data_IF_993469360355
#
_entry.id   IF_993469360355
#
_cell.length_a   1.000
_cell.length_b   1.000
_cell.length_c   1.000
_cell.angle_alpha   90.00
_cell.angle_beta   90.00
_cell.angle_gamma   90.00
#
_symmetry.space_group_name_H-M   'P 1'
#
loop_
_entity.id
_entity.type
_entity.pdbx_description
1 polymer ?
#
# COMPACT_ATOMS: atom_id res chain seq x y z
N UNK A 1 -15.05 -1.65 -21.47
CA UNK A 1 -14.41 -2.33 -20.89
C UNK A 1 -13.38 -2.80 -20.35
N UNK A 2 -12.16 -2.51 -21.39
CA UNK A 2 -11.11 -2.65 -21.49
C UNK A 2 -9.81 -1.42 -20.36
N UNK A 3 -10.48 -0.35 -20.73
CA UNK A 3 -9.86 0.84 -19.54
C UNK A 3 -9.86 0.42 -18.20
N UNK A 4 -11.14 0.08 -17.61
CA UNK A 4 -11.45 -0.16 -16.23
C UNK A 4 -10.87 -1.18 -15.65
N UNK A 5 -10.06 -2.63 -16.28
CA UNK A 5 -9.43 -3.64 -16.46
C UNK A 5 -7.88 -3.23 -16.43
N UNK A 6 -7.73 -1.93 -17.11
CA UNK A 6 -6.14 -1.74 -17.02
C UNK A 6 -5.82 -0.96 -15.32
N UNK A 7 -6.81 0.00 -15.06
CA UNK A 7 -6.76 0.92 -14.10
C UNK A 7 -6.86 -0.28 -13.35
N UNK A 8 -7.79 -1.01 -12.72
CA UNK A 8 -7.56 -2.04 -11.97
C UNK A 8 -6.60 -3.03 -11.52
N UNK A 9 -5.88 -2.95 -12.46
CA UNK A 9 -4.79 -3.90 -12.65
C UNK A 9 -3.35 -3.04 -12.04
N UNK A 10 -3.30 -1.66 -12.72
CA UNK A 10 -2.72 -0.51 -12.23
C UNK A 10 -2.39 0.05 -10.53
N UNK A 11 -3.70 -0.19 -10.07
CA UNK A 11 -4.18 -0.24 -8.84
C UNK A 11 -3.97 -1.29 -8.02
N UNK A 12 -3.88 -2.27 -8.26
CA UNK A 12 -3.37 -4.06 -7.29
C UNK A 12 -1.77 -4.01 -7.65
N UNK A 13 -1.02 -3.60 -8.89
CA UNK A 13 0.19 -3.51 -8.93
C UNK A 13 0.42 -2.24 -7.69
N UNK A 14 -0.24 -1.36 -7.51
CA UNK A 14 0.37 0.18 -6.70
C UNK A 14 0.41 -1.03 -4.83
N UNK A 15 -1.16 -1.38 -4.63
CA UNK A 15 -1.15 -1.69 -3.53
C UNK A 15 -0.24 -3.02 -3.20
N UNK A 16 0.03 -3.48 -4.43
CA UNK A 16 1.02 -4.66 -3.47
C UNK A 16 2.52 -4.06 -3.50
N UNK A 17 2.99 -3.40 -4.64
CA UNK A 17 4.21 -2.17 -4.37
C UNK A 17 4.32 -1.85 -2.80
N UNK A 18 3.15 -1.57 -2.37
CA UNK A 18 3.10 -0.69 -0.57
C UNK A 18 3.19 -0.95 0.49
N UNK A 19 2.71 -2.53 -0.23
CA UNK A 19 2.37 -4.03 0.62
C UNK A 19 3.52 -4.29 1.26
N UNK A 20 4.38 -4.42 -0.11
CA UNK A 20 5.90 -5.29 0.16
C UNK A 20 6.66 -3.99 0.76
N UNK A 21 6.84 -2.73 0.37
CA UNK A 21 7.39 -1.62 1.11
C UNK A 21 7.13 -1.57 2.58
N UNK A 22 5.60 -1.72 2.72
CA UNK A 22 5.56 -1.87 4.28
C UNK A 22 5.70 -2.57 5.34
N UNK A 23 5.97 -3.91 4.78
CA UNK A 23 6.32 -5.44 5.32
C UNK A 23 7.95 -4.94 5.56
N UNK A 24 8.56 -4.97 4.62
CA UNK A 24 10.16 -4.51 4.57
C UNK A 24 10.93 -3.53 5.49
N UNK A 25 10.30 -2.74 5.59
CA UNK A 25 10.05 -1.45 6.23
C UNK A 25 10.16 -1.62 7.96
N UNK A 26 8.41 -2.32 8.51
CA UNK A 26 8.28 -2.54 9.64
C UNK A 26 9.43 -3.54 9.91
N UNK A 27 9.35 -4.71 8.96
CA UNK A 27 10.77 -5.80 9.23
C UNK A 27 11.51 -5.35 9.82
N UNK A 28 12.36 -4.81 9.01
CA UNK A 28 13.53 -3.92 9.02
C UNK A 28 13.61 -3.23 10.49
N UNK A 29 12.53 -2.61 10.87
CA UNK A 29 12.45 -2.19 12.39
C UNK A 29 12.47 -2.99 13.23
N UNK A 30 12.11 -4.13 13.13
CA UNK A 30 11.20 -5.11 14.22
C UNK A 30 12.81 -6.07 14.19
N UNK A 31 13.77 -6.34 13.19
CA UNK A 31 14.82 -7.23 13.05
C UNK A 31 16.00 -7.27 14.06
N UNK A 32 15.54 -5.42 14.64
CA UNK A 32 16.68 -5.16 15.13
C UNK A 32 18.17 -4.24 14.29
N UNK A 33 18.03 -4.54 12.63
CA UNK A 33 18.88 -3.94 12.24
C UNK A 33 19.45 -2.26 12.02
N UNK A 34 18.82 -1.77 12.85
CA UNK A 34 19.02 -0.41 13.01
C UNK A 34 19.12 0.14 14.46
N UNK A 35 20.41 0.05 15.38
CA UNK A 35 20.32 0.66 16.53
C UNK A 35 20.96 1.84 16.22
N UNK A 36 19.81 3.00 16.36
CA UNK A 36 20.21 4.63 16.40
C UNK A 36 18.85 5.30 16.01
N UNK A 37 19.60 6.81 15.73
CA UNK A 37 18.45 7.96 14.92
C UNK A 37 17.52 7.51 13.93
N UNK A 38 18.27 6.29 13.17
CA UNK A 38 17.64 5.61 11.85
C UNK A 38 16.37 4.83 12.17
N UNK A 39 16.56 4.78 13.44
CA UNK A 39 14.93 3.70 14.03
C UNK A 39 13.68 3.92 13.87
N UNK A 40 13.31 5.60 14.24
CA UNK A 40 12.36 6.63 14.60
C UNK A 40 11.98 6.09 12.83
N UNK A 41 13.27 6.65 11.87
CA UNK A 41 12.71 7.01 10.26
C UNK A 41 12.32 5.96 9.72
N UNK A 42 12.94 4.99 9.84
CA UNK A 42 12.43 3.60 9.42
C UNK A 42 10.86 3.18 9.95
N UNK A 43 10.86 3.16 11.13
CA UNK A 43 9.11 2.81 11.44
C UNK A 43 8.35 4.61 11.13
N UNK A 44 8.36 5.60 11.30
CA UNK A 44 7.85 6.46 10.13
C UNK A 44 7.65 6.07 8.81
N UNK A 45 8.74 6.10 8.20
CA UNK A 45 8.17 5.03 6.84
C UNK A 45 7.47 3.80 6.57
N UNK A 46 7.58 3.41 7.73
CA UNK A 46 6.40 2.15 7.78
C UNK A 46 5.35 1.98 7.91
N UNK A 47 5.11 3.35 9.01
CA UNK A 47 3.68 3.32 9.51
C UNK A 47 3.08 4.50 8.09
N UNK A 48 4.05 5.14 7.35
CA UNK A 48 3.57 5.77 6.04
C UNK A 48 2.94 5.10 4.58
N UNK A 49 3.73 4.08 4.36
CA UNK A 49 3.98 3.16 3.87
C UNK A 49 2.72 2.28 3.93
N UNK A 50 2.22 2.03 5.24
CA UNK A 50 0.83 1.18 5.72
C UNK A 50 -0.68 2.49 5.22
N UNK A 51 -0.23 3.35 5.39
CA UNK A 51 -1.54 4.61 5.36
C UNK A 51 -1.71 4.46 3.87
N UNK A 52 -0.43 4.43 2.78
CA UNK A 52 -0.52 4.57 1.42
C UNK A 52 -1.13 3.30 1.08
N UNK A 53 -0.87 1.62 1.63
CA UNK A 53 -1.58 0.78 0.70
C UNK A 53 -3.37 0.47 1.53
N UNK A 54 -3.42 1.34 2.66
CA UNK A 54 -5.04 1.78 3.16
C UNK A 54 -5.72 2.54 2.21
N UNK A 55 -4.86 3.42 1.61
CA UNK A 55 -5.67 4.57 0.99
C UNK A 55 -5.72 3.90 -0.62
N UNK A 56 -4.82 3.41 -0.91
CA UNK A 56 -4.73 2.44 -2.33
C UNK A 56 -6.08 1.19 -2.49
N UNK A 57 -5.89 0.22 -1.02
CA UNK A 57 -7.19 -0.60 -0.95
C UNK A 57 -8.56 0.27 -1.22
N UNK A 58 -8.31 1.79 -0.64
CA UNK A 58 -9.88 1.51 -0.45
C UNK A 58 -10.24 2.60 -1.96
N UNK A 59 -9.57 2.92 -2.44
CA UNK A 59 -9.32 3.02 -4.20
C UNK A 59 -9.83 1.88 -5.21
N UNK A 60 -9.15 0.91 -4.69
CA UNK A 60 -9.85 -0.43 -5.03
C UNK A 60 -10.86 -0.63 -5.30
N UNK A 61 -11.62 -1.01 -3.90
CA UNK A 61 -12.66 -0.81 -2.69
C UNK A 61 -13.93 0.02 -4.14
N UNK A 62 -13.71 1.23 -4.03
CA UNK A 62 -14.37 2.00 -4.96
C UNK A 62 -14.35 1.88 -6.12
N UNK A 63 -13.18 1.87 -6.88
CA UNK A 63 -13.63 1.16 -8.38
C UNK A 63 -14.17 -0.04 -8.62
N UNK A 64 -14.33 -0.94 -8.06
CA UNK A 64 -15.01 -2.41 -7.75
C UNK A 64 -16.09 -1.78 -7.65
N UNK A 65 -16.74 -1.32 -6.14
CA UNK A 65 -17.94 -0.59 -6.35
C UNK A 65 -19.06 0.54 -7.04
N UNK A 66 -17.70 1.05 -7.71
CA UNK A 66 -18.43 1.48 -9.20
C UNK A 66 -18.98 1.34 -10.34
N UNK A 67 -18.73 -0.17 -10.58
CA UNK A 67 -19.22 -1.39 -11.39
C UNK A 67 -20.79 -2.01 -10.83
N UNK A 68 -20.88 -1.95 -9.40
CA UNK A 68 -22.15 -1.73 -8.77
C UNK A 68 -23.48 -1.09 -8.83
N UNK A 69 -22.77 0.49 -8.72
CA UNK A 69 -24.06 1.34 -9.02
C UNK A 69 -23.82 2.13 -10.04
N UNK A 70 -23.53 1.50 -11.51
CA UNK A 70 -23.94 1.53 -12.82
C UNK A 70 -24.71 0.26 -13.61
N UNK A 71 -25.60 -0.73 -12.88
CA UNK A 71 -26.66 -1.24 -13.30
C UNK A 71 -27.93 -0.73 -12.37
#
# INVERSE_FOLDING_TARGET
MGKKVGMAIVSVVIMLFFLAMSIYQLGRAFSNTLTGPSENAVQVSGWIALILFLLSSICFILIIRSDTSQM
#
